data_IF_051408911574
#
_entry.id   IF_051408911574
#
_cell.length_a   1.000
_cell.length_b   1.000
_cell.length_c   1.000
_cell.angle_alpha   90.00
_cell.angle_beta   90.00
_cell.angle_gamma   90.00
#
_symmetry.space_group_name_H-M   'P 1'
#
loop_
_entity.id
_entity.type
_entity.pdbx_description
1 polymer ?
#
# COMPACT_ATOMS: atom_id res chain seq x y z
N UNK A 1 10.19 0.57 -7.89
CA UNK A 1 9.32 1.08 -6.33
C UNK A 1 8.68 -0.35 -6.43
N UNK A 2 8.63 -0.49 -5.02
CA UNK A 2 7.87 -1.55 -4.27
C UNK A 2 7.73 -0.73 -2.86
N UNK A 3 6.27 -1.81 -1.92
CA UNK A 3 5.62 -1.61 -0.93
C UNK A 3 5.04 -2.69 -0.50
N UNK A 4 5.20 -3.12 0.70
CA UNK A 4 4.16 -4.15 1.43
C UNK A 4 3.09 -3.71 1.95
N UNK A 5 2.31 -3.91 1.70
CA UNK A 5 0.87 -3.05 2.58
C UNK A 5 0.34 -4.03 3.50
N UNK A 6 0.18 -4.20 4.72
CA UNK A 6 -0.55 -5.01 5.78
C UNK A 6 -2.07 -5.11 4.87
N UNK A 7 -2.32 -6.21 5.08
CA UNK A 7 -3.87 -6.71 4.54
C UNK A 7 -4.47 -6.49 6.21
N UNK A 8 -6.07 -6.52 5.93
CA UNK A 8 -6.93 -6.50 7.33
C UNK A 8 -6.31 -7.63 8.33
N UNK A 9 -5.80 -7.26 9.39
CA UNK A 9 -5.04 -8.07 10.48
C UNK A 9 -6.17 -9.02 11.04
N UNK A 10 -6.01 -10.11 10.78
CA UNK A 10 -7.06 -11.08 11.86
C UNK A 10 -6.17 -11.09 13.16
N UNK A 11 -7.00 -10.73 13.90
CA UNK A 11 -7.20 -10.57 15.68
C UNK A 11 -5.91 -10.99 16.26
N UNK A 12 -4.90 -11.06 16.76
CA UNK A 12 -3.57 -11.27 17.38
C UNK A 12 -3.92 -12.29 18.05
N UNK A 13 -3.57 -13.72 17.75
CA UNK A 13 -3.40 -14.95 18.36
C UNK A 13 -2.72 -14.28 19.99
N UNK A 14 -3.73 -14.72 21.28
CA UNK A 14 -3.19 -14.13 22.61
C UNK A 14 -2.12 -14.46 22.88
N UNK A 15 -0.70 -14.00 23.11
CA UNK A 15 0.12 -14.41 23.58
C UNK A 15 -0.18 -14.07 25.21
N UNK A 16 -0.19 -15.20 25.57
CA UNK A 16 -0.33 -14.79 27.47
C UNK A 16 1.03 -14.73 27.92
N UNK A 17 1.39 -13.81 28.09
CA UNK A 17 2.86 -13.14 29.06
C UNK A 17 2.60 -12.46 30.33
N UNK A 18 2.49 -13.14 31.17
CA UNK A 18 3.08 -12.93 32.70
C UNK A 18 3.34 -11.15 32.80
N UNK A 19 2.35 -10.29 33.80
CA UNK A 19 3.61 -9.26 33.62
C UNK A 19 4.60 -8.68 34.45
N UNK A 20 5.70 -7.58 34.23
CA UNK A 20 6.35 -7.16 34.90
C UNK A 20 6.25 -5.39 34.11
N UNK A 21 5.66 -5.06 35.43
CA UNK A 21 5.59 -3.36 34.76
C UNK A 21 7.12 -2.50 35.46
N UNK A 22 8.01 -2.76 34.37
CA UNK A 22 8.97 -1.40 34.23
C UNK A 22 8.65 -0.39 33.48
N UNK A 23 8.75 1.18 34.13
CA UNK A 23 8.26 2.01 33.15
C UNK A 23 9.18 1.99 32.12
N UNK A 24 9.46 1.48 30.87
CA UNK A 24 10.03 1.91 30.02
C UNK A 24 9.91 3.32 29.00
N UNK A 25 10.56 4.25 29.68
CA UNK A 25 10.79 5.38 28.76
C UNK A 25 10.39 5.26 27.04
N UNK A 26 9.83 5.03 26.69
CA UNK A 26 9.40 4.21 25.16
C UNK A 26 10.03 5.73 24.34
N UNK A 27 10.96 5.95 24.08
CA UNK A 27 11.62 6.84 23.38
C UNK A 27 10.59 6.17 21.93
N UNK A 28 9.50 7.38 21.04
CA UNK A 28 8.36 6.84 20.14
C UNK A 28 9.81 7.08 18.88
N UNK A 29 10.01 6.42 18.86
CA UNK A 29 10.48 6.05 17.04
C UNK A 29 9.29 6.55 16.50
N UNK A 30 9.51 8.11 16.00
CA UNK A 30 8.98 8.46 14.67
C UNK A 30 8.57 7.64 13.59
N UNK A 31 7.57 7.08 13.37
CA UNK A 31 7.57 5.91 12.16
C UNK A 31 7.38 6.61 11.24
N UNK A 32 8.17 6.47 10.01
CA UNK A 32 8.49 6.79 8.77
C UNK A 32 6.81 7.31 8.01
N UNK A 33 6.75 8.17 7.42
CA UNK A 33 5.27 8.47 7.12
C UNK A 33 5.46 8.92 5.62
N UNK A 34 4.80 8.49 4.46
CA UNK A 34 5.23 8.66 3.17
C UNK A 34 3.68 9.65 3.20
N UNK A 35 3.72 10.81 2.77
CA UNK A 35 2.83 11.60 2.78
C UNK A 35 1.72 11.10 1.22
N UNK A 36 0.58 11.52 0.88
CA UNK A 36 -0.12 11.62 -0.28
C UNK A 36 0.72 12.81 -0.86
N UNK A 37 0.90 12.35 -2.10
CA UNK A 37 1.85 13.46 -2.95
C UNK A 37 1.19 13.96 -4.25
N UNK A 38 0.09 13.30 -4.27
CA UNK A 38 -1.23 13.67 -5.05
C UNK A 38 -2.37 14.02 -5.00
N UNK A 39 -2.87 13.80 -3.80
CA UNK A 39 -4.30 14.15 -3.05
C UNK A 39 -4.78 15.27 -3.46
N UNK A 40 -5.48 15.47 -3.97
CA UNK A 40 -6.33 17.27 -4.72
C UNK A 40 -5.97 17.34 -5.74
N UNK A 41 -5.06 16.67 -6.77
CA UNK A 41 -4.84 16.83 -7.85
C UNK A 41 -4.85 15.52 -9.06
N UNK A 42 -4.66 14.52 -8.24
CA UNK A 42 -4.88 13.58 -9.18
C UNK A 42 -6.17 12.60 -9.04
N UNK A 43 -6.38 12.82 -7.85
CA UNK A 43 -7.40 12.48 -6.96
C UNK A 43 -8.56 13.37 -5.67
N UNK A 44 -9.53 13.08 -5.86
CA UNK A 44 -10.05 13.99 -4.32
C UNK A 44 -9.35 14.05 -3.17
N UNK A 45 -8.67 14.71 -2.84
CA UNK A 45 -8.36 15.01 -1.57
C UNK A 45 -8.53 15.13 0.09
N UNK A 46 -10.32 14.90 -0.27
CA UNK A 46 -10.70 14.26 1.09
C UNK A 46 -11.67 13.03 0.80
N UNK A 47 -11.59 11.87 2.58
CA UNK A 47 -11.93 10.71 2.30
C UNK A 47 -13.35 10.67 2.01
N UNK A 48 -14.73 11.21 2.19
CA UNK A 48 -15.61 11.03 1.65
C UNK A 48 -15.76 11.27 -0.19
N UNK A 49 -14.79 12.36 -0.45
CA UNK A 49 -15.25 12.41 -2.13
C UNK A 49 -14.68 11.36 -2.77
N UNK A 50 -13.12 11.01 -1.96
CA UNK A 50 -12.53 9.67 -3.07
C UNK A 50 -13.42 8.44 -2.71
N UNK A 51 -13.82 8.22 -1.38
CA UNK A 51 -14.51 6.96 -1.42
C UNK A 51 -16.06 6.76 -2.15
N UNK A 52 -16.37 8.39 -2.60
CA UNK A 52 -17.55 8.29 -3.78
C UNK A 52 -17.20 7.82 -5.00
N UNK A 53 -15.88 8.51 -5.73
CA UNK A 53 -15.63 8.35 -6.93
C UNK A 53 -14.97 6.50 -7.04
N UNK A 54 -14.29 6.20 -6.11
CA UNK A 54 -13.90 5.02 -6.00
C UNK A 54 -15.16 3.79 -5.95
N UNK A 55 -15.90 3.74 -5.48
CA UNK A 55 -16.82 3.10 -5.39
C UNK A 55 -18.15 3.11 -6.16
N UNK A 56 -17.86 4.20 -6.91
CA UNK A 56 -18.41 4.44 -8.37
C UNK A 56 -17.99 3.51 -9.08
N UNK A 57 -16.62 3.32 -9.47
CA UNK A 57 -15.67 2.46 -10.82
C UNK A 57 -16.17 1.47 -10.09
N UNK A 58 -16.07 0.97 -8.99
CA UNK A 58 -16.52 -0.31 -8.39
C UNK A 58 -17.53 -1.16 -8.20
N UNK A 59 -18.55 -0.18 -8.47
CA UNK A 59 -19.58 -0.37 -8.54
C UNK A 59 -20.24 -0.82 -9.94
N UNK A 60 -19.24 -0.29 -10.86
CA UNK A 60 -19.87 -0.62 -12.87
C UNK A 60 -18.87 -2.24 -12.87
N UNK A 61 -17.90 -2.45 -12.27
CA UNK A 61 -16.88 -3.14 -12.61
C UNK A 61 -17.36 -5.25 -11.93
N UNK A 62 -17.65 -5.60 -12.66
CA UNK A 62 -18.11 -7.21 -12.86
C UNK A 62 -17.30 -8.21 -13.22
N UNK A 63 -15.86 -8.39 -12.40
CA UNK A 63 -14.86 -9.41 -13.09
C UNK A 63 -15.67 -10.64 -13.09
N UNK A 64 -15.70 -11.39 -14.08
CA UNK A 64 -16.72 -12.99 -14.27
C UNK A 64 -15.43 -13.68 -13.51
N UNK A 65 -14.37 -13.59 -12.49
CA UNK A 65 -13.80 -14.39 -11.77
C UNK A 65 -13.83 -14.20 -10.20
N UNK A 66 -13.15 -16.07 -9.66
CA UNK A 66 -13.39 -15.84 -8.00
C UNK A 66 -12.18 -15.03 -7.88
N UNK A 67 -12.06 -14.56 -6.76
CA UNK A 67 -11.11 -13.49 -6.12
C UNK A 67 -9.97 -14.04 -5.80
N UNK A 68 -10.36 -15.56 -5.03
CA UNK A 68 -9.16 -16.70 -4.58
C UNK A 68 -8.23 -16.90 -5.84
N UNK A 69 -8.59 -16.56 -6.99
CA UNK A 69 -8.22 -17.65 -8.05
C UNK A 69 -7.08 -16.55 -8.68
N UNK A 70 -7.03 -15.31 -7.60
CA UNK A 70 -6.42 -13.78 -8.73
C UNK A 70 -5.33 -14.00 -7.45
N UNK A 71 -3.61 -14.40 -8.64
CA UNK A 71 -2.79 -13.67 -7.30
C UNK A 71 -1.97 -12.93 -7.85
N UNK A 72 -2.23 -11.69 -8.75
CA UNK A 72 -1.92 -10.66 -9.09
C UNK A 72 -2.79 -9.94 -10.04
N UNK A 73 -2.83 -8.61 -10.16
CA UNK A 73 -3.64 -7.44 -10.93
C UNK A 73 -2.76 -6.56 -11.68
N UNK A 74 -3.03 -6.04 -12.66
CA UNK A 74 -1.97 -5.23 -13.45
C UNK A 74 -3.42 -3.88 -13.42
N UNK A 75 -2.85 -2.73 -13.18
CA UNK A 75 -3.77 -2.08 -12.63
C UNK A 75 -3.31 -0.05 -13.32
N UNK A 76 -3.81 0.43 -14.36
CA UNK A 76 -3.00 1.96 -14.47
C UNK A 76 -2.58 2.89 -13.42
N UNK A 77 -1.98 3.55 -13.12
CA UNK A 77 -1.82 4.72 -12.06
C UNK A 77 -1.75 6.42 -12.80
N UNK A 78 -2.62 6.57 -13.78
CA UNK A 78 -2.74 7.85 -14.35
C UNK A 78 -4.01 8.61 -13.14
N UNK A 79 -4.05 9.97 -12.80
CA UNK A 79 -5.58 10.46 -12.44
C UNK A 79 -6.70 9.47 -12.46
N UNK A 80 -7.06 9.33 -11.44
CA UNK A 80 -8.43 8.46 -11.13
C UNK A 80 -9.69 8.63 -11.76
N UNK A 81 -9.75 10.39 -12.34
CA UNK A 81 -10.71 10.45 -13.31
C UNK A 81 -10.32 9.51 -15.12
N UNK A 82 -8.77 9.08 -14.80
CA UNK A 82 -8.57 8.61 -16.11
C UNK A 82 -8.50 7.12 -15.97
N UNK A 83 -7.82 6.91 -15.04
CA UNK A 83 -7.90 5.27 -14.70
C UNK A 83 -8.60 4.22 -13.59
N UNK A 84 -9.68 5.33 -13.06
CA UNK A 84 -10.40 4.59 -12.36
C UNK A 84 -11.13 4.00 -12.99
N UNK A 85 -11.86 3.70 -13.60
CA UNK A 85 -13.13 2.65 -14.73
C UNK A 85 -11.90 1.90 -14.51
N UNK A 86 -10.94 1.78 -15.44
CA UNK A 86 -10.24 0.76 -15.83
C UNK A 86 -9.45 0.06 -14.46
N UNK A 87 -9.18 0.35 -13.70
CA UNK A 87 -8.48 -0.03 -12.67
C UNK A 87 -9.51 -0.37 -11.72
N UNK A 88 -10.93 0.00 -11.94
CA UNK A 88 -11.77 -0.55 -10.86
C UNK A 88 -11.81 -2.61 -11.42
N UNK A 89 -11.80 -3.00 -12.66
CA UNK A 89 -11.87 -4.13 -13.19
C UNK A 89 -10.77 -5.13 -12.43
N UNK A 90 -9.47 -4.54 -12.36
CA UNK A 90 -8.28 -5.34 -11.55
C UNK A 90 -8.68 -5.41 -9.74
N UNK A 91 -8.88 -4.47 -9.34
CA UNK A 91 -9.14 -4.25 -7.94
C UNK A 91 -10.60 -5.47 -8.04
N UNK A 92 -11.58 -5.08 -8.53
CA UNK A 92 -12.68 -6.00 -7.87
C UNK A 92 -12.58 -7.39 -8.32
N UNK A 93 -11.22 -7.99 -8.86
CA UNK A 93 -11.06 -8.99 -9.14
C UNK A 93 -10.61 -9.80 -8.19
N UNK A 94 -9.86 -8.78 -7.25
CA UNK A 94 -9.28 -9.51 -5.90
C UNK A 94 -10.25 -8.79 -4.54
N UNK A 95 -11.14 -7.82 -4.59
CA UNK A 95 -11.93 -7.80 -3.42
C UNK A 95 -12.63 -9.16 -3.28
N UNK A 96 -12.20 -9.25 -1.68
CA UNK A 96 -12.74 -10.28 -0.62
C UNK A 96 -11.93 -11.42 -0.89
N UNK A 97 -10.20 -10.99 -1.35
CA UNK A 97 -9.74 -12.51 -1.43
C UNK A 97 -9.14 -12.64 -0.10
N UNK A 98 -8.57 -14.10 0.10
CA UNK A 98 -8.03 -14.28 1.14
C UNK A 98 -6.39 -13.76 1.53
N UNK A 99 -6.04 -12.38 1.27
CA UNK A 99 -5.06 -12.00 1.14
C UNK A 99 -4.68 -11.19 2.98
N UNK A 100 -3.57 -11.56 3.07
CA UNK A 100 -2.93 -11.01 4.41
C UNK A 100 -1.93 -9.79 4.35
N UNK A 101 -1.51 -9.89 3.35
CA UNK A 101 -0.39 -8.77 2.78
C UNK A 101 -0.37 -8.61 1.42
N UNK A 102 -0.14 -7.14 0.59
CA UNK A 102 -0.66 -6.67 -0.98
C UNK A 102 1.32 -6.56 -1.17
N UNK A 103 1.77 -6.80 -2.21
CA UNK A 103 2.93 -6.01 -2.74
C UNK A 103 2.41 -4.73 -3.77
N UNK A 104 3.30 -4.13 -3.58
CA UNK A 104 2.87 -2.98 -4.69
C UNK A 104 3.93 -2.65 -5.24
N UNK A 105 4.04 -2.90 -6.55
CA UNK A 105 5.42 -2.80 -7.65
C UNK A 105 4.97 -1.84 -8.44
N UNK A 106 5.95 -1.12 -9.07
CA UNK A 106 5.45 0.45 -9.58
C UNK A 106 7.06 1.17 -10.22
N UNK A 107 6.80 1.54 -11.35
CA UNK A 107 8.13 2.26 -11.72
C UNK A 107 8.39 3.33 -11.06
N UNK A 108 9.57 4.26 -11.31
CA UNK A 108 9.98 5.96 -10.51
C UNK A 108 9.90 6.72 -12.29
N UNK A 109 9.45 7.86 -11.77
CA UNK A 109 9.29 8.71 -12.40
C UNK A 109 10.08 9.71 -12.28
N UNK A 110 10.44 10.04 -10.88
CA UNK A 110 11.21 11.07 -10.54
C UNK A 110 13.23 10.75 -9.96
N UNK A 111 12.67 9.57 -9.37
CA UNK A 111 14.63 9.40 -9.26
C UNK A 111 14.81 8.16 -9.82
N UNK A 112 16.12 8.52 -10.95
CA UNK A 112 17.01 7.02 -11.23
C UNK A 112 17.40 6.33 -10.14
N UNK A 113 17.23 5.42 -10.34
CA UNK A 113 18.15 4.32 -9.67
C UNK A 113 18.42 2.62 -10.23
N UNK A 114 19.65 1.69 -10.34
CA UNK A 114 19.63 0.51 -10.37
C UNK A 114 18.17 -0.12 -9.19
N UNK A 115 18.28 -1.10 -9.62
CA UNK A 115 17.23 -2.74 -8.78
C UNK A 115 16.04 -2.07 -8.49
N UNK A 116 15.53 -2.01 -7.25
CA UNK A 116 14.01 -1.83 -6.48
C UNK A 116 14.62 -1.07 -5.62
N UNK A 117 13.66 0.01 -5.12
CA UNK A 117 13.85 0.78 -4.47
C UNK A 117 12.52 0.22 -3.11
N UNK A 118 12.77 0.00 -2.28
CA UNK A 118 12.07 -0.46 -1.26
C UNK A 118 11.51 0.50 0.28
N UNK A 119 10.17 0.65 0.12
CA UNK A 119 9.92 1.71 1.45
C UNK A 119 9.42 0.62 2.91
N UNK A 120 10.53 0.33 3.48
CA UNK A 120 10.79 -0.67 4.20
C UNK A 120 9.62 -1.02 5.82
N UNK A 121 9.45 0.81 6.61
CA UNK A 121 8.45 1.10 7.44
C UNK A 121 7.42 2.07 7.43
N UNK A 122 6.76 1.97 8.03
CA UNK A 122 6.22 3.20 8.47
C UNK A 122 4.55 2.44 7.56
N UNK A 123 4.44 3.78 7.14
CA UNK A 123 2.49 4.35 6.75
C UNK A 123 2.70 4.78 5.59
N UNK A 124 2.01 4.72 4.63
CA UNK A 124 1.65 5.29 3.52
C UNK A 124 0.14 6.34 3.85
N UNK A 125 0.41 7.52 3.79
CA UNK A 125 -1.13 8.26 3.98
C UNK A 125 -1.77 8.44 3.02
N UNK A 126 -2.75 8.56 3.12
CA UNK A 126 -4.12 8.72 1.68
C UNK A 126 -5.34 9.64 2.82
N UNK A 127 -5.89 9.68 1.98
CA UNK A 127 -7.19 10.77 2.33
C UNK A 127 -8.18 9.41 2.98
N UNK A 128 -8.36 7.73 2.67
CA UNK A 128 -9.11 7.42 3.58
C UNK A 128 -8.57 6.97 4.86
N UNK A 129 -7.29 7.22 5.30
CA UNK A 129 -6.40 6.77 6.20
C UNK A 129 -5.43 6.56 6.03
N UNK A 130 -4.56 5.73 6.92
CA UNK A 130 -3.11 5.65 6.77
C UNK A 130 -2.79 3.69 6.42
N UNK A 131 -1.67 3.42 5.57
CA UNK A 131 -1.96 2.08 5.09
C UNK A 131 -0.61 1.58 5.80
N UNK A 132 -0.05 0.82 6.31
CA UNK A 132 0.39 0.15 7.37
C UNK A 132 1.21 -0.93 6.48
N UNK A 133 2.81 -0.69 6.51
CA UNK A 133 3.64 -1.41 5.69
C UNK A 133 3.71 -2.57 6.47
N UNK A 134 3.88 -3.59 5.73
CA UNK A 134 4.14 -5.00 6.15
C UNK A 134 5.89 -4.84 6.70
N UNK A 135 6.46 -4.71 7.81
CA UNK A 135 7.71 -4.54 7.71
C UNK A 135 8.27 -5.95 7.87
N UNK A 136 7.66 -6.89 8.23
CA UNK A 136 8.16 -8.61 7.96
C UNK A 136 8.57 -8.58 6.80
N UNK A 137 7.82 -8.78 6.03
CA UNK A 137 7.61 -9.05 4.67
C UNK A 137 8.52 -8.33 3.31
N UNK A 138 8.74 -6.52 4.09
CA UNK A 138 9.63 -5.53 3.23
C UNK A 138 10.83 -6.28 3.70
N UNK A 139 11.25 -6.71 4.81
CA UNK A 139 12.36 -6.83 5.39
C UNK A 139 13.06 -8.20 4.78
N UNK A 140 11.60 -9.24 4.60
CA UNK A 140 12.54 -10.53 4.05
C UNK A 140 12.60 -9.96 2.43
N UNK A 141 12.05 -9.44 1.73
CA UNK A 141 12.75 -9.02 0.54
C UNK A 141 13.81 -8.78 0.34
N UNK A 142 13.96 -7.67 1.12
CA UNK A 142 15.54 -7.05 1.40
C UNK A 142 16.29 -8.29 1.31
N UNK A 143 16.44 -9.09 2.38
CA UNK A 143 17.11 -9.71 2.43
C UNK A 143 16.95 -11.24 1.39
N UNK A 144 16.27 -11.25 0.80
CA UNK A 144 16.34 -12.33 -0.32
C UNK A 144 16.58 -12.28 -1.30
N UNK A 145 17.32 -10.66 -1.94
CA UNK A 145 18.09 -10.37 -3.24
C UNK A 145 18.98 -8.97 -3.00
N UNK A 146 20.36 -8.86 -3.69
CA UNK A 146 20.88 -8.32 -3.72
C UNK A 146 20.57 -6.85 -4.38
N UNK A 147 19.38 -7.07 -4.95
CA UNK A 147 19.46 -5.60 -6.25
C UNK A 147 18.09 -4.81 -5.35
N UNK A 148 17.00 -5.10 -4.03
CA UNK A 148 16.94 -4.23 -3.62
C UNK A 148 17.14 -3.76 -2.51
N UNK A 149 17.01 -2.60 -2.40
CA UNK A 149 17.96 -1.30 -1.25
C UNK A 149 16.35 -0.68 -0.50
N UNK A 150 16.46 -0.03 0.76
CA UNK A 150 15.93 1.32 1.32
C UNK A 150 16.23 1.98 0.70
N UNK A 151 15.37 2.79 -0.10
CA UNK A 151 15.19 4.32 -0.81
C UNK A 151 14.10 5.42 -0.47
N UNK A 152 13.99 5.73 0.46
CA UNK A 152 13.05 6.78 0.91
C UNK A 152 12.70 8.12 0.41
N UNK A 153 13.72 8.39 -0.54
CA UNK A 153 13.58 9.50 -1.51
C UNK A 153 12.94 9.05 -2.64
N UNK A 154 13.09 7.86 -3.07
CA UNK A 154 12.28 7.38 -4.37
C UNK A 154 11.16 7.13 -3.96
N UNK A 155 10.67 7.27 -2.87
CA UNK A 155 9.13 7.34 -3.03
C UNK A 155 8.61 8.45 -2.52
N UNK A 156 9.35 10.03 -2.17
CA UNK A 156 8.85 11.43 -1.52
C UNK A 156 7.83 11.71 -2.14
N UNK A 157 7.86 11.72 -3.46
CA UNK A 157 7.05 12.58 -4.76
C UNK A 157 6.37 11.40 -5.67
N UNK A 158 6.95 10.24 -5.84
CA UNK A 158 6.27 9.14 -6.62
C UNK A 158 5.04 8.80 -6.73
N UNK A 159 4.01 8.56 -7.58
CA UNK A 159 2.87 8.82 -7.66
C UNK A 159 2.21 7.34 -7.91
N UNK A 160 3.19 6.56 -8.66
CA UNK A 160 2.72 4.93 -9.25
C UNK A 160 2.78 3.81 -8.00
N UNK A 161 2.60 4.33 -7.06
CA UNK A 161 2.19 3.46 -6.07
C UNK A 161 0.94 4.06 -4.93
N UNK A 162 0.88 5.74 -5.49
CA UNK A 162 -0.34 6.25 -4.60
C UNK A 162 -1.26 5.64 -5.17
N UNK A 163 -1.40 5.23 -6.50
CA UNK A 163 -2.77 5.11 -7.19
C UNK A 163 -3.07 3.94 -7.26
#
# INVERSE_FOLDING_TARGET
MLACITGRRKRPRRVRRRERFLLRFSIMSQQPVRRAAVAGSWYPGTAAALAAEVDAYLGEASPGVPADSVDAVIAPHAGLMYSGPVAAWAYRAVQGGPYEAVILIGPSHHVGFEGVAVFRRGVFETPLGEAAIDEELASAILKSTHVAREHLQAHAREHSLEM
#
